data_IF_959053489403
#
_entry.id   IF_959053489403
#
_cell.length_a   1.000
_cell.length_b   1.000
_cell.length_c   1.000
_cell.angle_alpha   90.00
_cell.angle_beta   90.00
_cell.angle_gamma   90.00
#
_symmetry.space_group_name_H-M   'P 1'
#
loop_
_entity.id
_entity.type
_entity.pdbx_description
1 polymer ?
#
# COMPACT_ATOMS: atom_id res chain seq x y z
N UNK A 1 -18.46 -12.34 -41.09
CA UNK A 1 -19.12 -11.53 -40.10
C UNK A 1 -19.11 -12.19 -38.48
N UNK A 2 -19.40 -13.71 -38.31
CA UNK A 2 -19.46 -13.80 -36.78
C UNK A 2 -18.19 -14.06 -36.07
N UNK A 3 -16.87 -14.03 -37.01
CA UNK A 3 -15.54 -14.13 -35.91
C UNK A 3 -15.38 -12.53 -35.29
N UNK A 4 -15.75 -11.71 -36.19
CA UNK A 4 -16.22 -10.50 -35.62
C UNK A 4 -16.70 -10.18 -34.05
N UNK A 5 -17.84 -10.64 -33.84
CA UNK A 5 -18.02 -10.49 -32.54
C UNK A 5 -17.74 -11.38 -31.05
N UNK A 6 -17.02 -11.68 -31.39
CA UNK A 6 -16.49 -12.54 -30.40
C UNK A 6 -15.07 -11.72 -29.97
N UNK A 7 -14.48 -10.79 -30.72
CA UNK A 7 -13.77 -9.65 -29.93
C UNK A 7 -13.93 -8.58 -29.14
N UNK A 8 -14.98 -8.58 -29.14
CA UNK A 8 -15.75 -7.54 -28.60
C UNK A 8 -16.44 -7.74 -26.99
N UNK A 9 -15.92 -8.47 -26.12
CA UNK A 9 -16.16 -8.50 -24.45
C UNK A 9 -15.47 -9.06 -23.55
N UNK A 10 -13.66 -8.89 -23.52
CA UNK A 10 -13.38 -8.81 -22.37
C UNK A 10 -13.09 -7.91 -21.52
N UNK A 11 -14.42 -7.94 -20.98
CA UNK A 11 -14.39 -6.67 -19.50
C UNK A 11 -13.41 -6.89 -18.73
N UNK A 12 -12.49 -5.87 -18.05
CA UNK A 12 -11.53 -6.55 -16.94
C UNK A 12 -12.25 -6.30 -15.89
N UNK A 13 -12.36 -7.57 -14.83
CA UNK A 13 -12.29 -7.90 -13.47
C UNK A 13 -12.56 -6.64 -13.10
N UNK A 14 -13.58 -6.60 -11.97
CA UNK A 14 -13.60 -5.43 -10.94
C UNK A 14 -12.16 -5.29 -9.97
N UNK A 15 -11.52 -4.33 -9.85
CA UNK A 15 -10.60 -4.54 -8.88
C UNK A 15 -11.06 -5.03 -7.57
N UNK A 16 -10.27 -5.96 -6.64
CA UNK A 16 -10.58 -6.30 -4.99
C UNK A 16 -10.73 -5.01 -4.18
N UNK A 17 -11.60 -5.09 -3.55
CA UNK A 17 -11.90 -4.14 -2.69
C UNK A 17 -10.64 -3.96 -1.60
N UNK A 18 -9.88 -2.99 -0.96
CA UNK A 18 -8.92 -2.47 -0.36
C UNK A 18 -9.06 -3.42 1.09
N UNK A 19 -8.22 -4.18 1.52
CA UNK A 19 -8.31 -4.78 2.89
C UNK A 19 -7.27 -4.36 3.98
N UNK A 20 -7.69 -3.79 5.00
CA UNK A 20 -7.01 -2.71 6.18
C UNK A 20 -6.23 -3.97 6.96
N UNK A 21 -4.81 -3.91 6.50
CA UNK A 21 -4.12 -5.16 7.20
C UNK A 21 -2.93 -4.17 8.24
N UNK A 22 -2.52 -4.78 9.38
CA UNK A 22 -0.93 -4.13 10.03
C UNK A 22 -0.41 -3.07 8.69
N UNK A 23 0.51 -2.08 9.50
CA UNK A 23 1.46 -1.42 8.91
C UNK A 23 2.72 -2.52 8.26
N UNK A 24 2.73 -3.90 9.64
CA UNK A 24 4.26 -4.31 9.56
C UNK A 24 4.20 -5.64 8.19
N UNK A 25 2.84 -5.70 7.69
CA UNK A 25 2.82 -6.45 6.72
C UNK A 25 3.49 -6.26 5.67
N UNK A 26 3.25 -4.99 5.20
CA UNK A 26 3.79 -4.63 4.27
C UNK A 26 4.86 -3.29 4.02
N UNK A 27 4.84 -2.71 5.07
CA UNK A 27 6.20 -1.87 4.93
C UNK A 27 6.75 -1.90 6.15
N UNK A 28 8.35 -0.94 6.10
CA UNK A 28 9.21 -1.00 6.52
C UNK A 28 9.75 0.28 7.29
N UNK A 29 9.80 0.60 8.49
CA UNK A 29 10.87 2.39 8.87
C UNK A 29 12.06 2.28 8.00
N UNK A 30 12.13 3.19 7.18
CA UNK A 30 13.65 3.63 6.09
C UNK A 30 14.55 4.48 7.00
N UNK A 31 13.87 5.37 7.76
CA UNK A 31 14.52 6.31 8.58
C UNK A 31 13.55 7.13 9.66
N UNK A 32 14.29 7.39 11.00
CA UNK A 32 13.25 8.06 12.17
C UNK A 32 12.65 6.96 12.29
N UNK A 33 13.00 5.61 12.75
CA UNK A 33 12.05 4.41 13.38
C UNK A 33 10.97 5.01 14.40
N UNK A 34 11.99 5.88 15.72
CA UNK A 34 11.59 6.20 16.78
C UNK A 34 10.40 7.21 16.81
N UNK A 35 10.47 8.01 15.52
CA UNK A 35 9.39 9.22 15.04
C UNK A 35 8.27 8.32 14.57
N UNK A 36 8.12 7.21 14.57
CA UNK A 36 6.85 6.20 14.16
C UNK A 36 6.44 5.35 15.31
N UNK A 37 5.10 6.15 15.49
CA UNK A 37 4.24 5.29 16.54
C UNK A 37 2.91 4.62 15.73
N UNK A 38 3.20 3.38 16.07
CA UNK A 38 2.04 1.89 15.97
C UNK A 38 0.72 2.28 17.22
N UNK A 39 -0.76 2.22 16.65
CA UNK A 39 -1.70 2.09 17.24
C UNK A 39 -2.27 0.72 16.65
N UNK A 40 -3.35 -0.17 17.72
CA UNK A 40 -4.55 -0.84 17.75
C UNK A 40 -3.48 -2.25 16.60
N UNK A 41 -2.16 -2.55 17.29
CA UNK A 41 -1.38 -3.47 16.39
C UNK A 41 -0.60 -3.07 15.08
N UNK A 42 -0.57 -1.83 14.83
CA UNK A 42 -0.14 -1.43 13.32
C UNK A 42 -1.33 -1.20 12.61
N UNK A 43 -2.55 -1.42 13.04
CA UNK A 43 -3.46 -0.55 12.08
C UNK A 43 -3.40 0.82 11.83
N UNK A 44 -3.05 1.85 12.79
CA UNK A 44 -2.82 2.87 12.95
C UNK A 44 -1.58 2.88 12.90
N UNK A 45 -0.72 3.90 12.00
CA UNK A 45 0.60 4.74 12.32
C UNK A 45 0.74 5.96 12.01
N UNK A 46 1.65 6.59 12.85
CA UNK A 46 1.55 8.21 12.73
C UNK A 46 3.05 8.39 12.90
N UNK A 47 3.26 9.29 12.13
CA UNK A 47 4.86 9.93 11.59
C UNK A 47 4.70 10.90 12.68
N UNK A 48 5.92 11.19 12.93
CA UNK A 48 6.27 12.39 14.37
C UNK A 48 7.50 13.32 13.66
N UNK A 49 7.03 14.40 13.47
CA UNK A 49 8.08 15.71 12.80
C UNK A 49 7.92 16.56 13.83
N UNK A 50 9.52 16.58 14.08
CA UNK A 50 9.81 18.04 14.68
C UNK A 50 10.77 18.71 13.71
N UNK A 51 11.61 20.04 14.71
CA UNK A 51 12.32 20.64 14.00
C UNK A 51 13.74 20.20 13.53
N UNK A 52 14.05 18.91 14.00
CA UNK A 52 15.43 18.64 13.94
C UNK A 52 14.85 16.97 13.82
N UNK A 53 14.47 16.44 13.21
CA UNK A 53 14.48 15.03 12.97
C UNK A 53 12.34 14.29 12.15
N UNK A 54 12.40 13.74 11.46
CA UNK A 54 11.47 13.40 11.18
C UNK A 54 11.27 11.99 11.00
N UNK A 55 10.27 10.99 10.29
CA UNK A 55 10.22 10.16 10.15
C UNK A 55 9.94 9.32 8.14
N UNK A 56 10.15 8.18 7.92
CA UNK A 56 9.91 7.78 7.24
C UNK A 56 9.48 6.43 6.36
N UNK A 57 8.95 5.77 5.93
CA UNK A 57 8.68 4.15 5.56
C UNK A 57 9.05 4.15 4.13
N UNK A 58 9.19 3.00 3.70
CA UNK A 58 9.12 2.20 2.09
C UNK A 58 8.03 0.58 2.31
N UNK A 59 7.86 0.65 1.23
CA UNK A 59 7.29 -0.99 1.18
C UNK A 59 8.13 -2.14 1.10
N UNK A 60 7.93 -2.97 1.63
CA UNK A 60 8.72 -4.63 1.87
C UNK A 60 9.20 -4.79 0.23
N UNK A 61 8.33 -4.66 -0.81
CA UNK A 61 8.01 -4.87 -2.06
C UNK A 61 8.36 -3.97 -3.31
N UNK A 62 8.41 -4.39 -4.30
CA UNK A 62 8.57 -3.46 -5.80
C UNK A 62 7.54 -3.83 -6.63
N UNK A 63 6.86 -2.76 -7.14
CA UNK A 63 5.91 -2.98 -7.80
C UNK A 63 5.62 -2.25 -9.36
N UNK A 64 5.01 -2.96 -10.37
CA UNK A 64 5.33 -2.04 -11.70
C UNK A 64 3.96 -1.77 -11.87
N UNK A 65 2.92 -2.48 -11.22
CA UNK A 65 1.52 -2.15 -11.50
C UNK A 65 0.74 -2.26 -10.22
N UNK A 66 -0.45 -1.85 -9.74
CA UNK A 66 -1.40 -1.99 -8.40
C UNK A 66 -2.77 -1.79 -8.70
#
# INVERSE_FOLDING_TARGET
FLILLLHSAAMAATPRKPVSVPFHNNYVASWGSDHIKQFHGGRKTELLLNKQYGAGFESKGTYLFG
#
